data_IF_948283205644
#
_entry.id   IF_948283205644
#
_cell.length_a   1.000
_cell.length_b   1.000
_cell.length_c   1.000
_cell.angle_alpha   90.00
_cell.angle_beta   90.00
_cell.angle_gamma   90.00
#
_symmetry.space_group_name_H-M   'P 1'
#
loop_
_entity.id
_entity.type
_entity.pdbx_description
1 polymer ?
#
# COMPACT_ATOMS: atom_id res chain seq x y z
N UNK A 1 12.90 33.73 -20.75
CA UNK A 1 12.93 34.50 -19.22
C UNK A 1 12.55 33.26 -18.11
N UNK A 2 13.52 32.70 -17.35
CA UNK A 2 13.15 31.74 -16.43
C UNK A 2 12.40 32.07 -15.27
N UNK A 3 11.18 32.10 -15.32
CA UNK A 3 10.37 32.56 -14.24
C UNK A 3 10.78 31.89 -12.59
N UNK A 4 11.48 32.97 -12.09
CA UNK A 4 11.63 32.47 -10.55
C UNK A 4 10.94 31.67 -10.09
N UNK A 5 11.16 30.03 -9.45
CA UNK A 5 9.70 29.22 -8.84
C UNK A 5 9.37 30.05 -7.81
N UNK A 6 7.83 30.08 -7.64
CA UNK A 6 7.18 30.89 -6.49
C UNK A 6 7.94 29.78 -5.69
N UNK A 7 8.06 30.87 -4.23
CA UNK A 7 8.30 29.98 -3.14
C UNK A 7 7.16 29.90 -2.19
N UNK A 8 6.61 28.68 -1.54
CA UNK A 8 5.90 28.55 -0.54
C UNK A 8 6.41 28.27 0.51
N UNK A 9 5.87 28.89 1.54
CA UNK A 9 6.01 28.76 3.01
C UNK A 9 5.11 27.95 3.39
N UNK A 10 5.55 27.19 4.75
CA UNK A 10 5.06 26.13 5.52
C UNK A 10 3.04 25.93 5.71
N UNK A 11 2.61 27.55 5.88
CA UNK A 11 1.19 27.63 6.08
C UNK A 11 0.50 27.52 4.46
N UNK A 12 1.27 27.56 3.45
CA UNK A 12 0.42 27.38 1.95
C UNK A 12 0.67 26.25 1.93
N UNK A 13 2.31 24.75 2.00
CA UNK A 13 2.05 23.83 1.83
C UNK A 13 1.15 22.73 2.77
N UNK A 14 0.82 23.33 3.77
CA UNK A 14 -0.11 23.01 5.19
C UNK A 14 -1.43 23.10 4.24
N UNK A 15 -1.66 23.76 4.25
CA UNK A 15 -2.91 24.34 3.17
C UNK A 15 -3.28 23.28 2.01
N UNK A 16 -2.49 23.74 1.11
CA UNK A 16 -2.53 22.72 -0.12
C UNK A 16 -2.45 20.67 0.08
N UNK A 17 -1.97 20.30 1.46
CA UNK A 17 -2.20 19.10 1.54
C UNK A 17 -3.56 18.95 2.36
N UNK A 18 -3.85 19.85 2.88
CA UNK A 18 -5.12 19.78 3.97
C UNK A 18 -6.48 19.79 2.41
N UNK A 19 -6.23 20.37 1.39
CA UNK A 19 -6.95 20.39 0.51
C UNK A 19 -7.34 19.81 -0.57
N UNK A 20 -5.97 19.22 -0.73
CA UNK A 20 -5.66 18.00 -1.77
C UNK A 20 -6.21 16.88 -1.19
N UNK A 21 -6.14 16.69 0.29
CA UNK A 21 -6.83 15.36 1.13
C UNK A 21 -8.17 15.65 1.37
N UNK A 22 -9.07 16.30 0.77
CA UNK A 22 -10.32 16.78 1.40
C UNK A 22 -10.28 17.17 3.18
N UNK A 23 -9.73 17.78 3.72
CA UNK A 23 -9.55 18.21 5.28
C UNK A 23 -9.58 19.19 5.23
N UNK A 24 -9.40 20.43 4.45
CA UNK A 24 -9.76 21.63 4.87
C UNK A 24 -11.60 21.56 4.77
N UNK A 25 -12.08 20.66 3.63
CA UNK A 25 -13.23 21.06 3.44
C UNK A 25 -13.68 19.23 3.49
N UNK A 26 -14.91 19.14 3.57
CA UNK A 26 -15.24 17.71 3.34
C UNK A 26 -15.96 17.80 1.70
N UNK A 27 -15.92 16.88 1.27
CA UNK A 27 -16.40 16.47 -0.34
C UNK A 27 -17.41 15.85 -0.20
N UNK A 28 -18.17 15.84 -1.48
CA UNK A 28 -19.57 15.01 -2.01
C UNK A 28 -18.25 13.98 -2.39
N UNK A 29 -18.22 12.75 -2.42
CA UNK A 29 -17.27 12.17 -3.49
C UNK A 29 -17.80 10.24 -2.84
N UNK A 30 -17.47 9.21 -3.58
CA UNK A 30 -17.73 7.99 -2.71
C UNK A 30 -16.49 7.60 -1.81
N UNK A 31 -16.68 6.60 -1.10
CA UNK A 31 -15.12 6.19 -0.71
C UNK A 31 -13.95 5.53 -1.55
N UNK A 32 -14.74 4.71 -2.58
CA UNK A 32 -13.59 3.95 -3.44
C UNK A 32 -12.91 4.92 -4.14
N UNK A 33 -13.96 6.40 -4.82
CA UNK A 33 -13.07 7.33 -5.61
C UNK A 33 -12.49 8.45 -4.25
N UNK A 34 -12.06 8.34 -3.33
CA UNK A 34 -11.53 8.97 -1.96
C UNK A 34 -10.32 8.00 -1.89
N UNK A 35 -10.12 6.53 -1.43
CA UNK A 35 -9.49 5.81 -1.46
C UNK A 35 -8.52 5.69 -2.59
N UNK A 36 -8.90 5.89 -4.24
CA UNK A 36 -7.67 5.93 -5.29
C UNK A 36 -7.22 7.20 -4.79
N UNK A 37 -8.17 8.22 -5.02
CA UNK A 37 -7.38 9.45 -4.67
C UNK A 37 -6.22 9.60 -3.92
N UNK A 38 -6.35 9.24 -2.72
CA UNK A 38 -5.37 9.06 -1.55
C UNK A 38 -4.40 8.05 -2.04
N UNK A 39 -4.49 7.44 -3.18
CA UNK A 39 -3.27 6.32 -3.54
C UNK A 39 -3.35 5.13 -2.51
N UNK A 40 -5.00 4.93 -1.74
CA UNK A 40 -5.12 3.90 -0.44
C UNK A 40 -4.77 4.82 0.58
N UNK A 41 -5.34 3.72 1.54
CA UNK A 41 -5.48 4.56 3.62
C UNK A 41 -4.58 3.50 3.88
N UNK A 42 -3.99 3.80 5.19
CA UNK A 42 -2.97 2.73 6.18
C UNK A 42 -4.56 2.55 6.89
N UNK A 43 -4.11 0.99 7.18
CA UNK A 43 -5.05 0.16 7.52
C UNK A 43 -4.24 -0.66 8.38
N UNK A 44 -3.58 -0.75 9.47
CA UNK A 44 -2.88 -1.55 10.31
C UNK A 44 -3.85 -1.20 11.50
N UNK A 45 -4.41 -0.08 11.79
CA UNK A 45 -5.03 -0.48 12.91
C UNK A 45 -6.37 -0.56 12.09
N UNK A 46 -7.64 -1.65 12.18
CA UNK A 46 -8.32 -1.98 10.69
C UNK A 46 -9.79 -0.61 10.88
N UNK A 47 -10.02 0.05 12.17
CA UNK A 47 -10.64 1.34 11.64
C UNK A 47 -10.61 2.28 11.32
N UNK A 48 -9.02 2.94 11.17
CA UNK A 48 -8.79 4.03 10.54
C UNK A 48 -9.03 4.58 9.40
N UNK A 49 -9.17 3.68 8.34
CA UNK A 49 -9.73 4.12 7.17
C UNK A 49 -11.24 4.62 7.31
N UNK A 50 -12.00 4.40 8.02
CA UNK A 50 -13.31 4.50 8.63
C UNK A 50 -13.64 5.94 8.89
N UNK A 51 -12.80 6.26 9.82
CA UNK A 51 -12.12 7.78 10.45
C UNK A 51 -11.70 8.64 9.25
N UNK A 52 -10.74 8.25 9.06
CA UNK A 52 -10.16 9.06 7.71
C UNK A 52 -11.17 9.29 6.50
N UNK A 53 -12.55 8.43 5.94
CA UNK A 53 -13.08 9.00 5.08
C UNK A 53 -14.05 9.50 5.11
N UNK A 54 -14.60 9.47 6.85
CA UNK A 54 -15.49 9.82 7.81
C UNK A 54 -15.64 11.64 7.88
N UNK A 55 -13.74 11.97 8.23
CA UNK A 55 -13.17 13.18 8.32
C UNK A 55 -13.35 14.06 6.67
N UNK A 56 -13.50 13.28 6.09
CA UNK A 56 -12.96 13.99 3.62
C UNK A 56 -14.53 14.23 3.40
N UNK A 57 -15.20 13.08 3.27
CA UNK A 57 -16.65 12.70 2.83
C UNK A 57 -17.89 13.54 3.45
N UNK A 58 -18.71 14.12 2.64
CA UNK A 58 -20.27 14.60 3.31
C UNK A 58 -20.77 13.51 2.76
N UNK A 59 -21.73 12.77 4.17
CA UNK A 59 -23.01 11.97 4.38
C UNK A 59 -21.96 10.58 4.53
N UNK A 60 -21.01 10.36 4.94
CA UNK A 60 -20.00 9.21 4.67
C UNK A 60 -20.97 7.99 6.01
N UNK A 61 -21.09 7.27 5.51
CA UNK A 61 -21.85 6.02 6.47
C UNK A 61 -20.59 4.81 6.03
N UNK A 62 -20.43 3.97 7.50
CA UNK A 62 -19.61 2.76 8.04
C UNK A 62 -20.35 1.66 6.48
N UNK A 63 -20.98 1.42 6.43
CA UNK A 63 -21.81 0.66 5.49
C UNK A 63 -21.49 0.57 4.15
N UNK A 64 -20.80 1.71 3.93
CA UNK A 64 -20.55 2.00 2.90
C UNK A 64 -19.24 1.32 2.19
N UNK A 65 -18.17 1.73 3.37
CA UNK A 65 -16.94 0.97 3.15
C UNK A 65 -16.81 -0.58 3.35
N UNK A 66 -17.62 -0.61 4.21
CA UNK A 66 -18.11 -2.16 4.95
C UNK A 66 -18.31 -3.18 4.27
N UNK A 67 -19.53 -2.67 2.76
CA UNK A 67 -20.17 -2.90 1.76
C UNK A 67 -18.99 -3.29 0.30
N UNK A 68 -17.97 -2.27 0.47
CA UNK A 68 -17.01 -2.59 -0.76
C UNK A 68 -15.85 -3.56 -0.10
N UNK A 69 -15.79 -3.81 1.38
CA UNK A 69 -14.93 -4.83 1.89
C UNK A 69 -15.28 -6.12 1.15
N UNK A 70 -16.33 -6.27 2.02
CA UNK A 70 -17.40 -7.14 1.89
C UNK A 70 -17.66 -7.85 0.46
N UNK A 71 -17.71 -7.37 -0.49
CA UNK A 71 -18.02 -7.05 -1.97
C UNK A 71 -16.59 -7.45 -2.80
N UNK A 72 -15.63 -7.29 -1.85
CA UNK A 72 -14.33 -7.69 -2.08
C UNK A 72 -14.13 -6.15 -3.72
N UNK A 73 -14.43 -4.98 -3.58
CA UNK A 73 -14.20 -3.91 -4.03
C UNK A 73 -13.33 -3.32 -3.50
N UNK A 74 -13.04 -3.17 -2.45
CA UNK A 74 -11.59 -2.93 -1.34
C UNK A 74 -11.17 -3.69 -0.63
N UNK A 75 -10.02 -3.84 -0.35
CA UNK A 75 -8.74 -4.58 -0.09
C UNK A 75 -8.12 -4.41 0.96
N UNK A 76 -7.55 -5.25 2.09
CA UNK A 76 -6.43 -4.68 2.32
C UNK A 76 -5.18 -5.56 2.00
N UNK A 77 -4.26 -4.81 2.14
CA UNK A 77 -3.19 -5.46 1.32
C UNK A 77 -1.28 -5.08 1.73
N UNK A 78 -0.50 -5.39 1.67
CA UNK A 78 0.87 -4.57 2.11
C UNK A 78 1.07 -4.28 1.16
N UNK A 79 1.44 -2.89 1.30
CA UNK A 79 2.04 -2.22 0.29
C UNK A 79 2.81 -0.73 0.57
N UNK A 80 3.43 0.40 0.59
CA UNK A 80 3.89 1.42 1.05
C UNK A 80 4.67 0.98 2.12
N UNK A 81 6.38 0.76 2.13
CA UNK A 81 7.43 0.40 3.39
C UNK A 81 6.58 -1.27 3.83
N UNK A 82 5.88 -1.98 2.99
CA UNK A 82 5.31 -3.09 3.51
C UNK A 82 4.30 -3.25 5.23
N UNK A 83 3.49 -2.03 4.84
CA UNK A 83 2.59 -1.75 5.97
C UNK A 83 0.92 -2.05 5.16
N UNK A 84 0.31 -2.34 6.02
CA UNK A 84 -0.72 -2.48 5.63
C UNK A 84 -1.98 -1.37 4.86
N UNK A 85 -2.51 -1.57 4.22
CA UNK A 85 -3.08 -0.29 3.17
C UNK A 85 -4.51 -0.75 2.89
N UNK A 86 -5.57 -0.15 2.75
CA UNK A 86 -7.03 -0.42 2.36
C UNK A 86 -6.74 0.13 0.69
N UNK A 87 -6.92 -0.49 -0.25
CA UNK A 87 -7.28 0.21 -1.82
C UNK A 87 -8.19 0.01 -2.29
N UNK A 88 -8.93 0.02 -3.39
CA UNK A 88 -9.88 -0.01 -3.99
C UNK A 88 -9.11 -1.79 -4.41
N UNK A 89 -10.27 -2.86 -5.57
CA UNK A 89 -9.88 -4.02 -5.94
C UNK A 89 -8.66 -3.58 -7.27
N UNK A 90 -9.13 -2.49 -8.16
CA UNK A 90 -9.12 -1.96 -9.42
C UNK A 90 -7.28 -1.46 -8.66
N UNK A 91 -7.13 -0.91 -8.13
CA UNK A 91 -5.50 -0.70 -7.35
C UNK A 91 -5.07 -1.34 -7.35
N UNK A 92 -5.69 -2.19 -6.46
CA UNK A 92 -4.50 -3.23 -6.03
C UNK A 92 -4.03 -4.42 -6.96
N UNK A 93 -4.27 -4.60 -8.25
CA UNK A 93 -4.01 -5.26 -9.50
C UNK A 93 -2.48 -4.34 -9.34
N UNK A 94 -2.41 -3.52 -9.92
CA UNK A 94 -1.77 -2.22 -10.48
C UNK A 94 -0.50 -1.84 -9.38
N UNK A 95 -1.02 -1.21 -8.31
CA UNK A 95 0.14 -1.33 -7.01
C UNK A 95 0.42 -2.18 -6.43
N UNK A 96 0.37 -3.59 -6.24
CA UNK A 96 1.08 -4.48 -5.60
C UNK A 96 2.12 -4.91 -6.18
N UNK A 97 2.25 -5.32 -7.63
CA UNK A 97 3.84 -5.62 -7.99
C UNK A 97 4.93 -4.03 -8.05
N UNK A 98 4.49 -2.93 -8.26
CA UNK A 98 5.00 -2.14 -7.93
C UNK A 98 5.86 -2.53 -6.14
N UNK A 99 5.51 -2.71 -5.30
CA UNK A 99 5.84 -3.03 -4.17
C UNK A 99 6.19 -4.18 -3.77
N UNK A 100 6.23 -5.18 -5.00
CA UNK A 100 6.58 -6.62 -4.64
C UNK A 100 8.38 -6.03 -4.16
N UNK A 101 8.59 -5.80 -5.74
CA UNK A 101 10.92 -6.04 -5.20
C UNK A 101 10.60 -5.07 -4.02
N UNK A 102 9.92 -4.59 -3.54
CA UNK A 102 10.77 -3.34 -2.40
C UNK A 102 10.37 -4.54 -1.34
N UNK A 103 9.02 -5.42 -1.00
CA UNK A 103 8.90 -6.29 -0.29
C UNK A 103 10.04 -7.57 0.06
N UNK A 104 10.64 -7.73 -0.98
CA UNK A 104 11.31 -9.27 -1.66
C UNK A 104 12.99 -8.34 -0.83
N UNK A 105 13.56 -7.27 -1.40
CA UNK A 105 14.69 -6.61 -0.50
C UNK A 105 14.62 -6.50 0.58
N UNK A 106 13.07 -6.34 1.16
CA UNK A 106 12.85 -5.45 2.88
C UNK A 106 13.17 -6.81 3.91
N UNK A 107 12.72 -8.07 2.80
CA UNK A 107 13.02 -9.86 3.99
C UNK A 107 13.97 -9.88 3.44
N UNK A 108 14.81 -10.14 1.96
CA UNK A 108 16.20 -10.52 2.28
C UNK A 108 17.49 -10.00 2.73
N UNK A 109 17.04 -8.53 2.78
CA UNK A 109 18.43 -7.66 3.27
C UNK A 109 18.05 -6.92 4.20
N UNK A 110 16.59 -6.47 4.52
CA UNK A 110 16.48 -5.78 5.43
C UNK A 110 15.74 -6.32 7.29
N UNK A 111 15.54 -7.39 7.04
CA UNK A 111 14.67 -8.15 8.37
C UNK A 111 15.86 -9.32 8.47
N UNK A 112 15.60 -9.69 9.85
CA UNK A 112 16.38 -10.82 10.14
C UNK A 112 16.30 -11.95 10.09
N UNK A 113 14.36 -11.81 9.74
CA UNK A 113 14.21 -13.40 9.14
C UNK A 113 15.02 -13.66 7.53
N UNK A 114 15.66 -12.78 6.72
CA UNK A 114 15.77 -13.79 5.40
C UNK A 114 16.96 -13.60 5.74
N UNK A 115 18.27 -13.35 6.64
CA UNK A 115 19.93 -13.66 6.81
C UNK A 115 20.32 -15.12 6.65
N UNK A 116 19.32 -16.31 7.15
CA UNK A 116 19.89 -17.20 6.24
C UNK A 116 19.21 -18.20 4.94
N UNK A 117 18.20 -17.05 4.56
CA UNK A 117 18.01 -17.57 3.45
C UNK A 117 18.33 -17.72 2.13
N UNK A 118 18.24 -18.65 1.08
CA UNK A 118 18.78 -18.31 -0.24
C UNK A 118 17.37 -17.71 -1.18
N UNK A 119 18.26 -17.45 -2.47
CA UNK A 119 17.04 -17.26 -3.35
C UNK A 119 16.44 -18.59 -3.63
N UNK A 120 17.00 -19.63 -3.98
CA UNK A 120 16.50 -20.92 -4.25
C UNK A 120 15.49 -21.52 -3.10
N UNK A 121 15.79 -21.46 -2.21
CA UNK A 121 14.83 -21.67 -0.85
C UNK A 121 13.65 -21.02 -0.94
N UNK A 122 13.87 -19.87 -1.43
CA UNK A 122 12.69 -18.45 -1.26
C UNK A 122 11.40 -19.32 -2.19
N UNK A 123 11.86 -19.05 -3.44
CA UNK A 123 11.66 -19.74 -4.80
C UNK A 123 10.28 -21.23 -4.24
N UNK A 124 11.00 -22.36 -3.82
CA UNK A 124 10.03 -23.12 -3.18
C UNK A 124 9.09 -22.82 -1.83
N UNK A 125 9.70 -22.27 -1.17
CA UNK A 125 8.79 -21.69 0.18
C UNK A 125 7.82 -20.72 -0.76
N UNK A 126 7.74 -20.26 -1.64
CA UNK A 126 6.74 -19.20 -1.55
C UNK A 126 5.93 -19.91 -2.66
N UNK A 127 6.46 -21.05 -3.21
CA UNK A 127 5.09 -22.16 -4.02
C UNK A 127 4.41 -22.17 -3.02
N UNK A 128 4.61 -23.13 -2.38
CA UNK A 128 4.44 -24.16 -0.88
C UNK A 128 3.35 -23.52 -0.28
N UNK A 129 3.63 -21.91 0.05
CA UNK A 129 3.07 -20.60 0.96
C UNK A 129 1.85 -20.24 0.09
N UNK A 130 2.12 -19.89 -1.23
CA UNK A 130 1.08 -20.09 -1.83
C UNK A 130 -0.14 -20.70 -2.18
N UNK A 131 0.25 -22.32 -2.32
CA UNK A 131 -0.41 -23.32 -2.42
C UNK A 131 -1.52 -23.32 -1.04
N UNK A 132 -0.84 -23.38 0.09
CA UNK A 132 -1.46 -23.11 1.34
C UNK A 132 -2.27 -21.94 2.12
N UNK A 133 -2.18 -21.07 1.19
CA UNK A 133 -3.14 -20.04 1.62
C UNK A 133 -3.84 -19.50 0.66
N UNK A 134 -3.72 -20.43 -0.46
CA UNK A 134 -5.41 -20.50 -1.55
C UNK A 134 -6.16 -21.00 -1.29
N UNK A 135 -5.96 -22.26 -0.14
CA UNK A 135 -6.59 -23.01 -0.17
C UNK A 135 -8.06 -22.94 0.66
N UNK A 136 -7.34 -21.97 1.72
CA UNK A 136 -8.39 -20.88 2.81
C UNK A 136 -7.80 -20.09 3.40
N UNK A 137 -8.63 -19.38 4.37
CA UNK A 137 -7.53 -18.42 4.69
C UNK A 137 -6.96 -18.89 5.65
N UNK A 138 -5.89 -18.20 6.27
CA UNK A 138 -5.39 -18.61 7.50
C UNK A 138 -4.11 -17.38 7.92
N UNK A 139 -3.77 -17.84 9.26
CA UNK A 139 -3.31 -16.93 9.89
C UNK A 139 -1.94 -16.90 9.62
N UNK A 140 -0.31 -16.31 9.98
CA UNK A 140 0.87 -16.47 9.81
C UNK A 140 1.07 -17.33 10.77
N UNK A 141 0.82 -17.87 12.05
CA UNK A 141 1.31 -18.84 12.77
C UNK A 141 1.03 -20.32 12.19
N UNK A 142 -0.63 -20.47 11.75
CA UNK A 142 -0.95 -21.67 11.03
C UNK A 142 0.07 -21.78 9.45
N UNK A 143 0.54 -20.61 8.81
CA UNK A 143 1.21 -21.05 7.88
C UNK A 143 2.62 -21.66 7.90
N UNK A 144 2.66 -21.32 9.18
CA UNK A 144 4.46 -21.11 9.61
C UNK A 144 4.62 -22.69 10.09
N UNK A 145 3.37 -23.19 10.79
CA UNK A 145 3.43 -24.14 11.21
C UNK A 145 3.45 -25.63 9.95
N UNK A 146 2.83 -24.79 8.99
CA UNK A 146 2.37 -25.94 7.62
C UNK A 146 4.09 -26.01 6.80
N UNK A 147 4.61 -24.88 6.80
CA UNK A 147 5.72 -24.85 6.17
C UNK A 147 6.85 -25.28 6.73
N UNK A 148 6.52 -25.21 8.16
CA UNK A 148 7.54 -25.98 9.33
C UNK A 148 7.79 -27.90 8.85
N UNK A 149 6.35 -28.07 8.73
CA UNK A 149 6.03 -29.56 8.00
C UNK A 149 6.84 -29.75 6.88
N UNK A 150 6.59 -29.06 5.69
CA UNK A 150 7.40 -29.21 4.64
C UNK A 150 8.69 -29.24 4.33
N UNK A 151 9.22 -28.18 4.92
CA UNK A 151 10.83 -27.87 4.76
C UNK A 151 11.42 -27.65 6.67
N UNK A 152 11.65 -28.49 7.10
CA UNK A 152 11.69 -28.91 8.61
C UNK A 152 13.54 -28.17 8.81
N UNK A 153 14.38 -28.19 7.87
CA UNK A 153 15.33 -27.26 8.15
C UNK A 153 15.39 -25.97 8.64
N UNK A 154 14.42 -25.50 7.59
CA UNK A 154 13.76 -23.99 8.05
C UNK A 154 13.57 -23.44 9.17
N UNK A 155 13.79 -22.30 9.43
CA UNK A 155 12.59 -21.80 10.48
C UNK A 155 11.66 -21.45 9.84
N UNK A 156 9.83 -21.74 10.84
CA UNK A 156 8.66 -21.83 9.98
C UNK A 156 7.96 -20.31 10.15
N UNK A 157 8.52 -19.51 10.96
CA UNK A 157 8.39 -18.12 11.56
C UNK A 157 9.04 -17.50 10.20
N UNK A 158 10.33 -17.81 10.18
CA UNK A 158 10.71 -16.54 8.82
C UNK A 158 10.18 -17.20 7.69
N UNK A 159 10.33 -18.32 7.31
CA UNK A 159 9.60 -18.59 5.86
C UNK A 159 7.94 -18.14 5.63
N UNK A 160 7.26 -18.14 6.62
CA UNK A 160 5.86 -17.76 6.83
C UNK A 160 5.93 -16.27 6.47
N UNK A 161 6.88 -15.13 6.80
CA UNK A 161 7.31 -14.04 6.98
C UNK A 161 7.72 -13.72 5.63
N UNK A 162 8.41 -14.49 4.96
CA UNK A 162 8.95 -14.66 3.80
C UNK A 162 8.05 -14.48 2.77
N UNK A 163 7.26 -15.77 2.44
CA UNK A 163 5.59 -15.76 2.12
C UNK A 163 5.17 -14.56 2.54
N UNK A 164 4.99 -14.00 3.30
CA UNK A 164 3.93 -13.06 3.28
C UNK A 164 4.47 -11.32 2.98
N UNK A 165 5.58 -11.08 2.93
CA UNK A 165 6.71 -9.87 2.30
C UNK A 165 6.43 -10.70 0.69
N UNK A 166 6.69 -11.23 0.42
CA UNK A 166 7.14 -11.63 -1.54
C UNK A 166 5.69 -12.17 -2.18
N UNK A 167 4.72 -12.71 -1.47
CA UNK A 167 3.35 -13.11 -1.82
C UNK A 167 2.23 -11.92 -2.14
N UNK A 168 1.24 -11.95 -3.53
CA UNK A 168 0.28 -11.20 -3.36
C UNK A 168 -0.60 -11.59 -2.62
N UNK A 169 -0.82 -11.24 -1.07
CA UNK A 169 -1.71 -11.66 -0.18
C UNK A 169 -2.75 -10.57 0.26
N UNK A 170 -3.97 -11.03 0.20
CA UNK A 170 -5.24 -10.25 1.03
C UNK A 170 -5.85 -10.65 2.53
N UNK A 171 -5.63 -9.31 3.20
CA UNK A 171 -6.05 -9.43 4.62
C UNK A 171 -7.93 -9.82 4.86
N UNK A 172 -8.07 -10.59 5.02
CA UNK A 172 -9.76 -10.94 4.31
C UNK A 172 -10.50 -10.59 5.69
N UNK A 173 -12.03 -10.32 5.65
CA UNK A 173 -12.85 -10.30 6.68
C UNK A 173 -12.94 -11.10 7.78
N UNK A 174 -13.81 -11.27 8.69
CA UNK A 174 -14.82 -9.83 9.22
C UNK A 174 -13.28 -9.11 9.49
N UNK A 175 -12.11 -8.81 9.84
CA UNK A 175 -11.22 -7.73 10.65
C UNK A 175 -10.86 -7.16 9.25
N UNK A 176 -11.50 -5.80 9.65
CA UNK A 176 -11.71 -4.46 8.57
C UNK A 176 -12.80 -3.93 8.21
N UNK A 177 -14.09 -5.09 8.43
CA UNK A 177 -15.31 -4.46 8.59
C UNK A 177 -15.50 -3.82 9.60
N UNK A 178 -16.19 -2.72 9.88
CA UNK A 178 -16.41 -2.05 10.39
C UNK A 178 -16.88 -2.60 11.90
N UNK A 179 -16.57 -2.52 13.49
CA UNK A 179 -16.79 -3.40 14.29
C UNK A 179 -16.70 -5.29 14.33
N UNK A 180 -16.29 -5.50 13.02
CA UNK A 180 -15.93 -7.39 13.28
C UNK A 180 -14.32 -7.53 13.78
N UNK A 181 -14.57 -8.27 14.57
CA UNK A 181 -14.05 -9.07 15.25
C UNK A 181 -13.81 -10.44 14.74
N UNK A 182 -12.38 -10.97 14.70
CA UNK A 182 -11.95 -12.38 14.10
C UNK A 182 -10.55 -12.17 14.08
N UNK A 183 -9.73 -13.36 14.06
CA UNK A 183 -7.88 -13.67 13.93
C UNK A 183 -7.61 -12.73 12.28
N UNK A 184 -6.74 -12.49 12.17
CA UNK A 184 -6.00 -11.36 10.94
C UNK A 184 -5.24 -12.59 10.59
N UNK A 185 -6.32 -13.42 9.36
CA UNK A 185 -6.46 -14.26 8.23
C UNK A 185 -6.39 -13.51 6.71
N UNK A 186 -4.90 -14.30 6.29
CA UNK A 186 -4.19 -13.51 4.47
C UNK A 186 -5.28 -14.99 4.03
N UNK A 187 -5.17 -14.95 2.66
CA UNK A 187 -5.20 -15.89 1.34
C UNK A 187 -5.16 -14.93 -0.32
N UNK A 188 -4.50 -15.74 -0.80
CA UNK A 188 -3.81 -15.14 -2.17
C UNK A 188 -4.75 -14.22 -2.92
N UNK A 189 -4.19 -13.65 -3.61
CA UNK A 189 -4.68 -12.54 -4.42
C UNK A 189 -5.76 -13.62 -5.43
N UNK A 190 -5.11 -14.63 -6.15
CA UNK A 190 -6.10 -15.30 -6.95
C UNK A 190 -7.76 -15.97 -6.62
N UNK A 191 -7.26 -16.49 -5.18
CA UNK A 191 -8.56 -17.21 -4.21
C UNK A 191 -9.19 -16.21 -3.56
N UNK A 192 -8.65 -15.02 -3.26
CA UNK A 192 -9.84 -13.52 -2.95
C UNK A 192 -10.38 -12.95 -4.17
N UNK A 193 -9.13 -12.85 -5.43
CA UNK A 193 -9.81 -11.59 -5.93
C UNK A 193 -10.48 -12.31 -7.57
N UNK A 194 -10.38 -13.73 -7.88
CA UNK A 194 -10.46 -14.81 -9.24
C UNK A 194 -9.40 -14.26 -9.74
N UNK A 195 -8.40 -13.64 -9.86
CA UNK A 195 -7.08 -13.20 -10.60
C UNK A 195 -5.66 -12.94 -9.91
N UNK A 196 -4.76 -13.02 -10.86
CA UNK A 196 -3.02 -12.41 -10.17
C UNK A 196 -3.61 -10.91 -10.86
N UNK A 197 -2.48 -10.17 -9.63
CA UNK A 197 -1.92 -8.83 -9.79
C UNK A 197 -1.68 -8.89 -11.12
N UNK A 198 -2.54 -7.25 -12.00
CA UNK A 198 -1.66 -7.23 -13.30
C UNK A 198 -0.46 -6.70 -13.31
N UNK A 199 -0.49 -5.87 -14.47
CA UNK A 199 0.89 -5.45 -14.59
C UNK A 199 1.25 -4.21 -13.77
N UNK A 200 2.23 -3.74 -13.27
CA UNK A 200 2.35 -2.79 -12.77
C UNK A 200 2.38 -1.88 -13.31
N UNK A 201 1.78 -0.68 -12.27
CA UNK A 201 1.64 0.72 -13.02
C UNK A 201 2.93 1.26 -13.02
N UNK A 202 2.70 2.03 -13.84
CA UNK A 202 4.12 3.05 -14.14
C UNK A 202 4.67 4.27 -13.05
N UNK A 203 5.37 4.16 -12.45
CA UNK A 203 6.19 4.74 -11.35
C UNK A 203 5.93 6.09 -11.08
N UNK A 204 5.79 6.80 -13.04
CA UNK A 204 5.62 8.45 -13.10
C UNK A 204 4.18 8.25 -12.79
N UNK A 205 3.10 7.46 -13.18
CA UNK A 205 1.79 7.47 -12.97
C UNK A 205 1.64 7.37 -11.71
N UNK A 206 1.94 6.63 -10.37
CA UNK A 206 2.33 6.68 -9.22
C UNK A 206 2.40 8.03 -8.24
N UNK A 207 4.03 8.44 -9.33
CA UNK A 207 4.26 9.51 -8.76
C UNK A 207 2.92 10.91 -9.00
N UNK A 208 2.48 11.10 -9.89
CA UNK A 208 1.51 12.11 -10.67
C UNK A 208 0.15 11.90 -9.23
N UNK A 209 0.00 10.39 -9.54
CA UNK A 209 -1.23 10.45 -8.27
C UNK A 209 -0.98 10.69 -6.96
N UNK A 210 0.82 10.57 -6.13
CA UNK A 210 0.99 10.55 -5.49
C UNK A 210 1.20 12.36 -5.64
N UNK A 211 1.49 13.60 -6.18
CA UNK A 211 1.86 14.61 -5.97
C UNK A 211 0.09 15.63 -6.25
N UNK A 212 -1.17 14.79 -7.04
CA UNK A 212 -2.37 15.37 -6.77
C UNK A 212 -2.87 14.98 -5.40
N UNK A 213 -2.50 13.72 -4.71
CA UNK A 213 -2.86 13.86 -3.19
C UNK A 213 -1.67 14.74 -2.43
N UNK A 214 -0.50 14.70 -2.49
CA UNK A 214 0.27 14.96 -1.05
C UNK A 214 1.09 16.60 -1.78
N UNK A 215 1.18 16.79 -2.85
CA UNK A 215 1.58 17.71 -3.24
C UNK A 215 1.30 18.77 -3.07
N UNK A 216 2.58 20.22 -3.19
CA UNK A 216 3.40 19.90 -3.52
C UNK A 216 4.15 19.48 -2.96
N UNK A 217 5.41 18.54 -3.58
CA UNK A 217 6.12 17.66 -2.74
C UNK A 217 7.45 17.35 -3.21
N UNK A 218 8.34 16.87 -2.29
CA UNK A 218 10.08 16.77 -3.25
C UNK A 218 10.17 15.10 -3.60
N UNK A 219 10.75 15.00 -4.58
CA UNK A 219 11.57 13.61 -4.74
C UNK A 219 11.60 12.92 -3.36
N UNK A 220 12.56 14.14 -2.58
CA UNK A 220 12.70 12.93 -0.92
C UNK A 220 11.47 12.54 -0.54
N UNK A 221 10.71 13.43 -0.64
CA UNK A 221 8.96 13.56 0.45
C UNK A 221 8.61 12.14 -0.16
N UNK A 222 8.42 11.92 -1.39
CA UNK A 222 7.69 10.52 -2.14
C UNK A 222 8.51 9.67 -1.81
N UNK A 223 9.72 9.11 -1.86
CA UNK A 223 10.33 8.32 -1.05
C UNK A 223 10.58 8.07 0.28
N UNK A 224 10.10 8.69 1.07
CA UNK A 224 9.64 8.64 2.85
C UNK A 224 8.16 7.92 2.37
N UNK A 225 7.36 8.48 1.65
CA UNK A 225 5.92 7.83 1.08
C UNK A 225 5.79 6.56 1.12
N UNK A 226 6.84 6.58 0.08
CA UNK A 226 6.90 4.88 -0.86
C UNK A 226 7.73 3.91 -0.46
N UNK A 227 8.92 4.30 -0.12
CA UNK A 227 10.13 4.03 0.06
C UNK A 227 10.74 3.25 -1.02
N UNK A 228 10.18 4.06 -2.17
CA UNK A 228 10.51 4.02 -3.57
C UNK A 228 11.93 4.66 -4.11
N UNK A 229 12.72 4.47 -5.02
CA UNK A 229 13.84 5.23 -5.91
C UNK A 229 13.03 5.94 -6.54
N UNK A 230 12.98 7.18 -6.70
CA UNK A 230 11.96 7.72 -7.57
C UNK A 230 12.80 9.35 -8.02
N UNK A 231 13.85 9.33 -7.79
CA UNK A 231 14.64 10.70 -8.14
C UNK A 231 14.67 10.79 -9.62
N UNK A 232 14.91 9.77 -10.65
CA UNK A 232 15.17 9.99 -11.94
C UNK A 232 13.27 9.97 -12.49
N UNK A 233 12.38 9.61 -11.61
CA UNK A 233 11.11 9.69 -12.53
C UNK A 233 10.88 11.48 -12.23
N UNK A 234 11.11 11.79 -10.87
CA UNK A 234 10.59 13.32 -10.79
C UNK A 234 11.66 13.95 -11.91
N UNK A 235 12.91 14.09 -12.19
CA UNK A 235 13.43 14.89 -13.18
C UNK A 235 13.03 14.34 -14.35
N UNK A 236 12.34 13.22 -15.13
CA UNK A 236 11.81 12.88 -16.10
C UNK A 236 10.26 13.89 -16.25
N UNK A 237 9.56 13.63 -15.27
CA UNK A 237 8.48 14.59 -14.79
C UNK A 237 8.53 15.95 -14.67
N UNK A 238 9.89 16.43 -14.85
CA UNK A 238 9.53 17.97 -14.12
C UNK A 238 9.40 18.43 -15.56
N UNK A 239 9.66 18.82 -16.50
CA UNK A 239 9.02 19.69 -17.39
C UNK A 239 7.38 19.43 -17.78
N UNK A 240 7.06 18.59 -17.26
CA UNK A 240 5.59 18.65 -17.23
C UNK A 240 4.79 19.14 -15.87
N UNK A 241 5.56 19.40 -14.70
CA UNK A 241 5.29 19.84 -13.35
C UNK A 241 5.01 21.42 -13.04
N UNK A 242 4.18 22.04 -12.52
CA UNK A 242 4.80 23.37 -11.83
C UNK A 242 5.71 22.62 -10.64
N UNK A 243 6.74 24.06 -10.74
CA UNK A 243 7.95 23.77 -9.80
C UNK A 243 7.83 24.68 -9.11
N UNK A 244 7.58 24.46 -7.71
CA UNK A 244 7.99 25.69 -6.08
C UNK A 244 9.29 25.40 -6.09
N UNK A 245 9.43 26.34 -4.77
CA UNK A 245 10.50 26.31 -4.10
C UNK A 245 9.65 26.27 -2.08
N UNK A 246 10.64 25.54 -1.02
CA UNK A 246 10.26 25.93 0.02
C UNK A 246 11.28 26.88 0.70
N UNK A 247 10.89 27.49 1.77
CA UNK A 247 11.47 28.44 2.61
C UNK A 247 12.97 28.42 2.65
N UNK A 248 13.51 27.00 2.47
CA UNK A 248 14.85 26.73 2.60
C UNK A 248 16.00 26.67 1.09
N UNK A 249 14.52 27.08 0.56
CA UNK A 249 15.35 26.89 -1.18
C UNK A 249 15.22 25.65 -2.44
N UNK A 250 15.06 24.23 -1.18
CA UNK A 250 14.19 23.29 -1.30
C UNK A 250 13.12 23.19 -3.13
N UNK A 251 12.86 22.08 -3.92
CA UNK A 251 12.84 21.93 -4.76
C UNK A 251 11.50 21.39 -4.29
N UNK A 252 10.45 21.33 -4.82
CA UNK A 252 8.79 21.01 -4.83
C UNK A 252 8.02 21.07 -5.75
#
# INVERSE_FOLDING_TARGET
MHQRAQVLGRRALNRALLARQFLAERRRASAAATIEHLVGMQAQAPNLPYVGLWSRLQGFRHAELSRLIQDRKAVRISLMRNTIHLVTTRDALGLKPVFMPLGERGYMRGSPWGRDMRDADMAAIRRAGSEIMAERPRTIAELAKLLAQRFPQHDGPAMAYGVRYMEPLVFTPPRGVWGGRGLVTLTTFAAWLGQQPGPAFAVEDLARRYLSAFGPASAADMRAWSGLAVRDVFERMRPSLKVFRDEQGGEL
#
